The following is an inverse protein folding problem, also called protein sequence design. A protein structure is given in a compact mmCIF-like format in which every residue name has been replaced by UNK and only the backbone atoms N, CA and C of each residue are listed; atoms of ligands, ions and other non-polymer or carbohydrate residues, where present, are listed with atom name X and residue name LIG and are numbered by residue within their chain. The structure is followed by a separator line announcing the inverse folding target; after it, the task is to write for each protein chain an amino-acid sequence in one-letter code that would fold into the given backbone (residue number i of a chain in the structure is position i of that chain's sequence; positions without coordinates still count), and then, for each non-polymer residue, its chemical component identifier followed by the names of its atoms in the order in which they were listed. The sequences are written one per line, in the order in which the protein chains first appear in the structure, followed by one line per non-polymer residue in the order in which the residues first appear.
data_IF_163122835807
#
_entry.id   IF_163122835807
#
_cell.length_a   1.000
_cell.length_b   1.000
_cell.length_c   1.000
_cell.angle_alpha   90.00
_cell.angle_beta   90.00
_cell.angle_gamma   90.00
#
_symmetry.space_group_name_H-M   'P 1'
#
loop_
_entity.id
_entity.type
_entity.pdbx_description
1 polymer ?
#
# COMPACT_ATOMS: atom_id res chain seq x y z
N UNK A 1 -22.63 5.33 10.65
CA UNK A 1 -22.95 6.83 10.10
C UNK A 1 -23.36 6.83 8.65
N UNK A 2 -22.08 6.09 7.70
CA UNK A 2 -22.75 5.90 6.37
C UNK A 2 -23.52 5.19 6.31
N UNK A 3 -23.83 3.72 6.34
CA UNK A 3 -25.14 2.89 5.98
C UNK A 3 -26.06 3.89 6.76
N UNK A 4 -26.57 4.42 7.85
CA UNK A 4 -27.34 4.49 8.62
C UNK A 4 -27.97 6.15 8.21
N UNK A 5 -27.08 7.12 7.61
CA UNK A 5 -27.26 8.36 7.30
C UNK A 5 -27.07 8.79 6.39
N UNK A 6 -25.75 8.97 5.41
CA UNK A 6 -25.43 9.10 4.37
C UNK A 6 -25.81 8.38 3.11
N UNK A 7 -26.02 7.36 3.00
CA UNK A 7 -26.07 6.33 2.28
C UNK A 7 -27.93 6.71 1.96
N UNK A 8 -28.67 6.25 2.85
CA UNK A 8 -30.23 6.16 2.89
C UNK A 8 -30.60 7.56 2.34
N UNK A 9 -29.80 8.51 2.35
CA UNK A 9 -30.73 10.03 2.33
C UNK A 9 -30.20 10.29 1.03
N UNK A 10 -28.98 10.32 -0.02
CA UNK A 10 -28.66 10.11 -0.98
C UNK A 10 -29.21 9.29 -1.94
N UNK A 11 -28.76 7.69 -1.65
CA UNK A 11 -29.77 6.88 -2.18
C UNK A 11 -31.07 6.71 -2.51
N UNK A 12 -31.90 7.86 -2.15
CA UNK A 12 -33.34 8.30 -2.14
C UNK A 12 -33.16 9.37 -3.12
N UNK A 13 -32.00 10.25 -3.37
CA UNK A 13 -32.10 11.30 -4.67
C UNK A 13 -31.68 10.11 -5.84
N UNK A 14 -31.23 9.66 -5.52
CA UNK A 14 -30.67 8.59 -6.72
C UNK A 14 -31.63 7.53 -7.10
N UNK A 15 -32.51 6.58 -6.57
CA UNK A 15 -33.12 5.39 -7.40
C UNK A 15 -34.35 5.56 -6.26
N UNK A 16 -35.00 6.28 -5.79
CA UNK A 16 -36.29 6.91 -5.44
C UNK A 16 -37.06 7.51 -6.26
N UNK A 17 -38.24 6.59 -7.22
CA UNK A 17 -38.85 7.53 -8.21
C UNK A 17 -39.13 8.85 -8.03
N UNK A 18 -39.13 8.91 -7.08
CA UNK A 18 -39.80 10.28 -6.07
C UNK A 18 -38.50 11.26 -5.77
N UNK A 19 -37.41 10.90 -6.10
CA UNK A 19 -35.93 11.65 -5.77
C UNK A 19 -35.86 12.72 -6.82
N UNK A 20 -35.36 13.77 -6.21
CA UNK A 20 -35.13 14.66 -7.19
C UNK A 20 -33.94 14.54 -8.22
N UNK A 21 -33.11 13.94 -7.97
CA UNK A 21 -31.82 13.68 -8.90
C UNK A 21 -32.86 12.98 -10.08
N UNK A 22 -33.21 11.59 -9.70
CA UNK A 22 -34.20 10.87 -10.74
C UNK A 22 -35.03 11.71 -11.53
N UNK A 23 -35.69 12.68 -11.09
CA UNK A 23 -36.80 13.57 -11.63
C UNK A 23 -36.10 14.58 -12.55
N UNK A 24 -34.46 14.66 -12.51
CA UNK A 24 -33.84 15.60 -12.90
C UNK A 24 -33.15 14.58 -14.10
N UNK A 25 -33.40 13.73 -14.42
CA UNK A 25 -32.94 12.62 -15.44
C UNK A 25 -31.39 12.35 -14.96
N UNK A 26 -31.15 12.13 -13.67
CA UNK A 26 -29.11 11.19 -13.06
C UNK A 26 -29.76 9.92 -13.31
N UNK A 27 -28.73 9.96 -13.96
CA UNK A 27 -28.86 7.99 -14.09
C UNK A 27 -27.51 7.76 -13.27
N UNK A 28 -27.04 6.52 -12.34
CA UNK A 28 -26.66 5.91 -11.64
C UNK A 28 -27.16 4.59 -11.20
N UNK A 29 -27.13 3.79 -12.18
CA UNK A 29 -27.72 2.46 -12.36
C UNK A 29 -27.13 1.30 -11.54
N UNK A 30 -25.75 1.12 -11.03
CA UNK A 30 -25.66 0.29 -9.75
C UNK A 30 -24.67 0.95 -8.61
N UNK A 31 -24.58 2.14 -8.64
CA UNK A 31 -23.84 2.98 -7.57
C UNK A 31 -22.47 3.20 -7.52
N UNK A 32 -22.22 3.80 -8.59
CA UNK A 32 -20.73 4.49 -9.30
C UNK A 32 -20.91 6.16 -8.73
N UNK A 33 -21.67 6.77 -8.18
CA UNK A 33 -21.75 8.39 -7.38
C UNK A 33 -22.46 7.74 -6.06
N UNK A 34 -23.51 6.90 -6.05
CA UNK A 34 -24.29 6.55 -4.44
C UNK A 34 -23.26 5.71 -3.36
N UNK A 35 -22.32 4.74 -4.41
CA UNK A 35 -21.60 3.89 -3.87
C UNK A 35 -20.11 4.28 -3.59
N UNK A 36 -19.77 4.11 -4.72
CA UNK A 36 -17.90 4.26 -4.89
C UNK A 36 -17.66 5.69 -4.81
N UNK A 37 -18.19 6.71 -5.01
CA UNK A 37 -18.27 8.19 -4.59
C UNK A 37 -17.89 8.37 -3.26
N UNK A 38 -19.26 7.77 -2.79
CA UNK A 38 -19.63 8.41 -1.22
C UNK A 38 -18.46 7.00 -0.69
N UNK A 39 -17.70 6.85 -0.78
CA UNK A 39 -16.83 5.33 -0.34
C UNK A 39 -15.51 6.46 -0.30
N UNK A 40 -15.01 6.54 -1.66
CA UNK A 40 -13.60 7.49 -1.87
C UNK A 40 -13.59 8.71 -1.44
N UNK A 41 -14.81 9.53 -1.17
CA UNK A 41 -14.62 10.59 -0.41
C UNK A 41 -14.44 10.36 0.99
N UNK A 42 -15.41 9.48 1.91
CA UNK A 42 -15.08 9.03 2.98
C UNK A 42 -13.79 9.02 3.40
N UNK A 43 -12.60 7.75 2.16
CA UNK A 43 -11.30 7.21 2.19
C UNK A 43 -10.56 8.54 2.42
N UNK A 44 -10.71 9.22 1.38
CA UNK A 44 -10.06 11.00 1.30
C UNK A 44 -9.70 11.52 2.49
N UNK A 45 -11.32 12.16 2.67
CA UNK A 45 -11.08 12.62 4.33
C UNK A 45 -10.70 11.89 5.64
N UNK A 46 -11.00 10.44 5.28
CA UNK A 46 -10.05 9.45 6.07
C UNK A 46 -8.63 9.57 6.22
N UNK A 47 -8.29 9.44 5.60
CA UNK A 47 -6.42 9.84 4.78
C UNK A 47 -5.68 11.14 5.69
N UNK A 48 -6.71 12.25 5.76
CA UNK A 48 -6.45 13.07 5.97
C UNK A 48 -6.38 13.83 7.08
N UNK A 49 -7.45 13.38 7.83
CA UNK A 49 -7.47 13.01 9.17
C UNK A 49 -6.76 12.30 10.04
N UNK A 50 -6.35 11.06 9.40
CA UNK A 50 -5.26 10.36 9.90
C UNK A 50 -4.06 10.57 9.86
N UNK A 51 -3.44 11.50 8.96
CA UNK A 51 -2.32 11.49 8.20
C UNK A 51 -1.35 10.37 7.97
N UNK A 52 -0.54 10.70 7.46
CA UNK A 52 0.51 9.86 7.05
C UNK A 52 1.06 8.29 7.99
N UNK A 53 1.28 7.30 7.33
CA UNK A 53 1.99 5.97 7.97
C UNK A 53 3.46 6.59 8.52
N UNK A 54 3.76 6.34 9.82
CA UNK A 54 5.57 6.03 9.85
C UNK A 54 5.96 5.75 8.86
N UNK A 55 6.98 6.37 8.50
CA UNK A 55 7.95 6.25 7.54
C UNK A 55 7.49 7.07 6.14
N UNK A 56 6.63 7.19 6.02
CA UNK A 56 6.07 7.62 4.71
C UNK A 56 6.87 8.75 4.18
N UNK A 57 7.00 9.83 4.61
CA UNK A 57 7.31 10.89 3.99
C UNK A 57 8.68 11.59 5.30
N UNK A 58 9.59 12.37 5.03
CA UNK A 58 10.27 12.62 5.54
C UNK A 58 10.59 14.22 5.41
N UNK A 59 10.57 14.99 6.15
CA UNK A 59 10.16 16.39 6.66
C UNK A 59 11.64 17.07 6.62
N UNK A 60 11.47 18.00 6.52
CA UNK A 60 13.09 19.21 6.60
C UNK A 60 12.68 19.86 8.04
N UNK A 61 13.10 20.96 8.58
CA UNK A 61 13.40 21.59 9.48
C UNK A 61 12.05 22.46 9.71
N UNK A 62 11.54 22.67 8.48
CA UNK A 62 10.60 23.48 7.91
C UNK A 62 9.20 23.00 7.82
N UNK A 63 9.61 21.49 8.04
CA UNK A 63 8.01 21.15 8.13
C UNK A 63 7.56 20.22 6.68
N UNK A 64 8.18 20.69 5.51
CA UNK A 64 8.59 20.33 4.21
C UNK A 64 8.94 19.04 4.16
N UNK A 65 7.73 18.21 3.10
CA UNK A 65 8.29 17.15 2.69
C UNK A 65 9.12 16.93 1.64
N UNK A 66 10.49 16.31 2.28
CA UNK A 66 11.63 16.05 1.43
C UNK A 66 11.92 15.03 0.52
N UNK A 67 11.08 13.67 1.06
CA UNK A 67 11.23 12.90 0.51
C UNK A 67 9.87 11.95 0.39
N UNK A 68 9.44 10.85 -0.64
CA UNK A 68 8.19 10.14 -0.16
C UNK A 68 8.97 8.67 -0.58
N UNK A 69 8.49 7.52 0.68
CA UNK A 69 9.12 6.44 0.46
C UNK A 69 7.85 5.45 0.74
N UNK A 70 7.93 4.30 -0.55
CA UNK A 70 7.16 3.55 -1.21
C UNK A 70 6.75 2.34 0.71
N UNK A 71 5.87 2.07 0.73
CA UNK A 71 5.53 1.12 2.20
C UNK A 71 4.69 -0.41 0.89
N UNK A 72 5.02 -0.78 0.42
CA UNK A 72 4.16 -1.71 -0.15
C UNK A 72 3.60 -2.70 0.93
N UNK A 73 2.41 -3.43 -0.29
CA UNK A 73 1.28 -4.53 0.48
C UNK A 73 2.49 -5.76 0.84
N UNK A 74 1.91 -6.33 2.07
CA UNK A 74 2.79 -8.03 2.24
C UNK A 74 2.73 -9.01 1.08
N UNK A 75 1.71 -9.00 0.22
CA UNK A 75 1.52 -10.03 -0.66
C UNK A 75 0.45 -9.77 -1.62
N UNK A 76 1.48 -9.76 -3.14
CA UNK A 76 0.79 -9.32 -4.29
C UNK A 76 -0.13 -10.14 -5.01
N UNK A 77 0.18 -11.78 -4.24
CA UNK A 77 -0.20 -12.61 -4.89
C UNK A 77 -1.58 -12.97 -4.07
N UNK A 78 -2.26 -12.49 -2.98
CA UNK A 78 -3.01 -12.12 -2.36
C UNK A 78 -3.79 -11.01 -3.00
N UNK A 79 -3.00 -10.04 -2.98
CA UNK A 79 -3.82 -9.07 -3.57
C UNK A 79 -4.82 -9.53 -5.00
N UNK A 80 -3.65 -9.82 -5.89
CA UNK A 80 -4.59 -10.69 -7.35
C UNK A 80 -5.87 -11.22 -7.12
N UNK A 81 -5.44 -12.74 -5.80
CA UNK A 81 -6.64 -13.20 -5.51
C UNK A 81 -7.80 -12.47 -5.17
N UNK A 82 -7.69 -11.57 -4.25
CA UNK A 82 -8.59 -10.02 -3.67
C UNK A 82 -9.19 -9.65 -4.82
N UNK A 83 -8.56 -9.30 -5.89
CA UNK A 83 -9.43 -8.44 -7.25
C UNK A 83 -9.83 -9.20 -8.20
N UNK A 84 -9.52 -11.09 -7.88
CA UNK A 84 -10.36 -11.65 -8.83
C UNK A 84 -11.53 -12.32 -8.29
N UNK A 85 -11.69 -12.07 -7.01
CA UNK A 85 -13.14 -12.41 -6.12
C UNK A 85 -13.66 -11.14 -6.21
N UNK A 86 -13.45 -9.68 -5.96
CA UNK A 86 -13.91 -8.60 -6.30
C UNK A 86 -14.37 -8.52 -7.45
N UNK A 87 -14.06 -9.31 -8.69
CA UNK A 87 -14.16 -8.89 -10.32
C UNK A 87 -15.12 -9.57 -10.23
N UNK A 88 -15.47 -11.08 -9.96
CA UNK A 88 -16.45 -12.09 -9.67
C UNK A 88 -17.88 -11.67 -9.47
N UNK A 89 -17.37 -11.05 -8.26
CA UNK A 89 -18.72 -10.51 -7.52
C UNK A 89 -19.33 -9.40 -7.80
N UNK A 90 -18.52 -8.34 -8.76
CA UNK A 90 -19.03 -7.47 -9.43
C UNK A 90 -20.09 -7.82 -10.45
N UNK A 91 -19.97 -8.80 -10.86
CA UNK A 91 -21.14 -9.29 -11.39
C UNK A 91 -22.28 -9.65 -11.56
N UNK A 92 -22.46 -10.04 -9.98
CA UNK A 92 -23.48 -9.62 -8.66
C UNK A 92 -24.01 -8.52 -8.62
N UNK A 93 -22.83 -7.37 -8.19
CA UNK A 93 -22.87 -6.68 -7.98
C UNK A 93 -23.73 -5.39 -9.32
N UNK A 94 -23.44 -5.36 -10.37
CA UNK A 94 -23.83 -4.85 -11.53
C UNK A 94 -25.24 -5.47 -11.93
N UNK A 95 -25.05 -6.92 -12.17
CA UNK A 95 -26.16 -7.85 -12.42
C UNK A 95 -27.26 -7.44 -11.22
N UNK A 96 -27.60 -7.36 -10.22
CA UNK A 96 -28.61 -7.35 -9.34
C UNK A 96 -29.49 -6.05 -9.62
N UNK A 97 -28.46 -5.04 -9.86
CA UNK A 97 -29.40 -3.72 -10.14
C UNK A 97 -29.76 -4.20 -11.53
N UNK A 98 -29.71 -4.80 -12.68
CA UNK A 98 -30.04 -5.21 -13.47
C UNK A 98 -31.45 -6.03 -13.37
N UNK A 99 -31.52 -6.97 -12.52
CA UNK A 99 -32.52 -7.72 -12.15
C UNK A 99 -33.54 -6.70 -11.77
N UNK A 100 -33.72 -5.99 -11.04
CA UNK A 100 -34.72 -4.95 -10.41
C UNK A 100 -34.62 -3.76 -10.51
N UNK A 101 -34.36 -3.31 -12.45
CA UNK A 101 -34.50 -2.25 -13.01
C UNK A 101 -34.98 -3.00 -14.55
N UNK A 102 -34.42 -3.66 -14.82
CA UNK A 102 -34.81 -4.34 -16.61
C UNK A 102 -35.12 -5.34 -16.24
N UNK A 103 -34.86 -5.98 -15.57
CA UNK A 103 -35.16 -7.45 -15.88
C UNK A 103 -34.23 -8.43 -16.43
N UNK A 104 -34.03 -9.89 -16.66
CA UNK A 104 -33.24 -10.91 -16.94
C UNK A 104 -32.65 -10.56 -17.63
N UNK A 105 -33.28 -10.02 -19.18
CA UNK A 105 -33.10 -9.48 -20.08
C UNK A 105 -32.12 -8.89 -20.83
N UNK A 106 -31.69 -7.79 -19.68
CA UNK A 106 -30.15 -7.14 -19.78
C UNK A 106 -28.96 -7.33 -19.40
N UNK A 107 -29.13 -8.55 -18.45
CA UNK A 107 -27.95 -9.24 -18.14
C UNK A 107 -26.93 -9.66 -18.86
N UNK A 108 -26.94 -9.99 -20.19
CA UNK A 108 -25.79 -10.18 -21.08
C UNK A 108 -25.23 -8.91 -21.50
N UNK A 109 -25.87 -7.44 -21.78
CA UNK A 109 -25.15 -6.44 -21.79
C UNK A 109 -24.41 -5.70 -20.38
N UNK A 110 -24.77 -5.89 -19.73
CA UNK A 110 -24.42 -5.77 -18.25
C UNK A 110 -23.36 -6.21 -17.66
N UNK A 111 -23.62 -7.81 -18.31
CA UNK A 111 -22.10 -8.34 -18.16
C UNK A 111 -21.33 -8.48 -18.77
N UNK A 112 -21.13 -8.25 -20.45
CA UNK A 112 -20.24 -8.09 -21.56
C UNK A 112 -19.52 -6.24 -21.35
N UNK A 113 -19.88 -5.14 -20.97
CA UNK A 113 -19.73 -4.34 -20.50
C UNK A 113 -18.55 -3.93 -18.99
N UNK A 114 -19.19 -4.85 -18.12
CA UNK A 114 -18.83 -4.76 -17.10
C UNK A 114 -17.20 -5.73 -17.02
N UNK A 115 -17.36 -6.77 -18.06
CA UNK A 115 -16.01 -7.55 -18.37
C UNK A 115 -15.13 -6.45 -19.31
N UNK A 116 -15.13 -5.85 -20.04
CA UNK A 116 -14.73 -4.89 -21.22
C UNK A 116 -13.84 -4.23 -20.38
N UNK A 117 -14.85 -3.28 -19.49
CA UNK A 117 -13.92 -1.50 -19.16
C UNK A 117 -12.78 -2.29 -18.07
N UNK A 118 -12.87 -3.23 -17.36
CA UNK A 118 -11.72 -3.30 -16.10
C UNK A 118 -10.60 -3.88 -16.99
N UNK A 119 -11.26 -5.11 -18.12
CA UNK A 119 -10.09 -6.12 -18.58
C UNK A 119 -8.94 -4.78 -19.70
N UNK A 120 -9.85 -3.98 -20.28
CA UNK A 120 -8.68 -2.69 -21.31
C UNK A 120 -8.75 -1.70 -20.02
N UNK A 121 -8.99 -1.60 -18.98
CA UNK A 121 -8.25 -0.49 -17.84
C UNK A 121 -6.98 -1.17 -17.60
N UNK A 122 -7.19 -2.78 -17.06
CA UNK A 122 -6.05 -3.49 -16.66
C UNK A 122 -4.87 -3.12 -17.64
N UNK A 123 -4.76 -3.51 -18.86
CA UNK A 123 -4.16 -3.51 -20.50
C UNK A 123 -3.32 -2.15 -20.32
N UNK A 124 -4.14 -1.50 -20.25
CA UNK A 124 -4.20 0.09 -20.60
C UNK A 124 -3.10 0.48 -19.05
N UNK A 125 -3.30 0.17 -18.41
CA UNK A 125 -2.55 0.64 -16.92
C UNK A 125 -1.30 0.17 -17.25
N UNK A 126 -1.10 -1.49 -17.28
CA UNK A 126 0.13 -2.47 -17.78
C UNK A 126 0.55 -1.36 -18.60
N UNK A 127 0.36 -1.36 -19.81
CA UNK A 127 1.15 -0.47 -21.31
C UNK A 127 1.57 0.58 -20.31
N UNK A 128 0.97 1.35 -19.94
CA UNK A 128 1.08 3.10 -19.62
C UNK A 128 2.60 2.76 -18.18
N UNK A 129 2.06 2.03 -17.74
CA UNK A 129 3.50 2.00 -16.48
C UNK A 129 4.52 1.55 -16.58
N UNK A 130 4.30 0.60 -17.64
CA UNK A 130 5.91 0.36 -18.78
C UNK A 130 6.38 1.11 -19.36
N UNK A 131 5.88 1.80 -20.37
CA UNK A 131 6.22 3.21 -20.80
C UNK A 131 6.60 4.17 -20.22
N UNK A 132 6.35 4.13 -19.03
CA UNK A 132 6.60 5.50 -18.16
C UNK A 132 7.88 4.79 -17.02
N UNK A 133 7.60 3.80 -16.71
CA UNK A 133 8.50 3.22 -15.70
C UNK A 133 9.55 1.68 -15.74
N UNK A 134 10.04 1.78 -17.59
CA UNK A 134 10.54 0.54 -18.11
C UNK A 134 10.00 -0.77 -18.05
N UNK A 135 9.25 -0.92 -16.79
CA UNK A 135 8.26 -2.13 -16.58
C UNK A 135 6.50 -2.26 -16.20
N UNK A 136 5.84 -3.28 -16.69
CA UNK A 136 4.97 -2.50 -16.21
C UNK A 136 4.50 -3.51 -14.24
N UNK A 137 3.76 -2.34 -13.70
CA UNK A 137 3.61 -2.39 -12.14
C UNK A 137 2.45 -3.26 -12.24
N UNK A 138 2.47 -4.20 -11.34
CA UNK A 138 1.30 -5.17 -10.78
C UNK A 138 0.37 -4.50 -9.95
N UNK A 139 0.64 -4.16 -9.06
CA UNK A 139 -0.13 -3.39 -8.15
C UNK A 139 -1.15 -2.59 -8.57
N UNK A 140 -0.95 -1.56 -9.98
CA UNK A 140 -1.18 -0.33 -10.17
C UNK A 140 -2.54 -1.25 -11.50
N UNK A 141 -1.74 -2.24 -11.65
CA UNK A 141 -2.52 -2.92 -12.82
C UNK A 141 -4.02 -3.63 -12.17
N UNK A 142 -3.92 -4.23 -11.12
CA UNK A 142 -4.81 -4.87 -10.49
C UNK A 142 -5.52 -3.50 -10.06
N UNK A 143 -5.48 -2.34 -9.38
CA UNK A 143 -6.21 -1.20 -8.81
C UNK A 143 -6.60 -0.95 -10.44
N UNK A 144 -5.99 -0.71 -11.60
CA UNK A 144 -6.70 -0.52 -12.57
C UNK A 144 -8.43 -1.51 -13.24
N UNK A 145 -7.64 -2.41 -12.76
CA UNK A 145 -8.91 -3.48 -12.69
C UNK A 145 -10.25 -3.05 -12.35
N UNK A 146 -10.12 -2.80 -10.87
CA UNK A 146 -11.29 -2.33 -9.76
C UNK A 146 -11.14 -1.05 -10.40
N UNK A 147 -10.88 0.18 -11.10
CA UNK A 147 -10.80 1.16 -11.22
C UNK A 147 -12.01 1.46 -12.56
N UNK A 148 -11.65 0.26 -13.26
CA UNK A 148 -12.87 0.26 -14.60
C UNK A 148 -13.92 -0.69 -14.34
N UNK A 149 -13.63 -1.49 -13.29
CA UNK A 149 -15.32 -1.84 -12.94
C UNK A 149 -15.96 -0.57 -12.04
N UNK A 150 -15.44 0.37 -11.12
CA UNK A 150 -15.82 1.40 -10.41
C UNK A 150 -16.83 2.17 -12.08
N UNK A 151 -15.55 2.79 -12.40
CA UNK A 151 -16.14 3.17 -13.47
C UNK A 151 -17.44 3.21 -14.51
N UNK A 152 -17.36 1.88 -14.94
CA UNK A 152 -18.47 0.96 -15.18
C UNK A 152 -19.76 1.10 -14.47
N UNK A 153 -19.37 0.91 -13.41
CA UNK A 153 -21.12 0.85 -12.22
C UNK A 153 -22.07 1.32 -13.08
N UNK A 154 -21.86 2.81 -13.23
CA UNK A 154 -23.54 4.19 -12.97
C UNK A 154 -23.41 3.76 -14.54
N UNK A 155 -23.24 3.02 -15.57
CA UNK A 155 -23.49 3.01 -16.70
C UNK A 155 -23.25 1.88 -17.24
N UNK A 156 -23.03 0.91 -16.70
CA UNK A 156 -23.06 -0.66 -17.45
C UNK A 156 -23.97 -1.40 -18.27
N UNK A 157 -25.43 -0.17 -17.82
CA UNK A 157 -26.88 -0.86 -19.15
C UNK A 157 -27.03 0.06 -19.97
N UNK A 158 -26.28 1.67 -19.91
CA UNK A 158 -26.97 2.88 -20.56
C UNK A 158 -25.43 2.74 -21.80
N UNK A 159 -24.51 1.99 -22.12
CA UNK A 159 -23.15 2.25 -22.86
C UNK A 159 -23.05 0.77 -23.92
N UNK A 160 -22.39 0.75 -25.04
CA UNK A 160 -22.37 -0.13 -25.63
C UNK A 160 -20.93 -0.66 -25.58
N UNK A 161 -20.38 -1.59 -26.34
CA UNK A 161 -18.83 -2.54 -26.09
C UNK A 161 -18.06 -1.13 -26.58
N UNK A 162 -17.90 0.20 -27.40
CA UNK A 162 -17.20 0.66 -27.30
C UNK A 162 -16.86 1.95 -26.51
N UNK A 163 -18.40 2.34 -25.77
CA UNK A 163 -18.46 3.27 -24.98
C UNK A 163 -17.73 2.32 -23.66
N UNK A 164 -17.76 1.54 -23.10
CA UNK A 164 -16.81 0.48 -22.10
C UNK A 164 -15.47 -0.05 -22.70
N UNK A 165 -14.98 0.24 -23.61
CA UNK A 165 -13.66 0.49 -23.89
C UNK A 165 -12.87 1.60 -23.65
N UNK A 166 -13.65 2.84 -24.33
CA UNK A 166 -13.33 4.36 -23.71
C UNK A 166 -13.01 4.25 -22.01
N UNK A 167 -14.08 3.95 -21.53
CA UNK A 167 -14.70 4.61 -20.18
C UNK A 167 -13.33 3.49 -19.73
N UNK A 168 -12.80 2.42 -19.70
CA UNK A 168 -11.58 1.73 -19.52
C UNK A 168 -10.56 2.36 -19.55
N UNK A 169 -10.37 2.82 -20.52
CA UNK A 169 -9.05 3.04 -20.93
C UNK A 169 -8.75 4.41 -20.24
N UNK A 170 -9.77 5.46 -20.47
CA UNK A 170 -9.31 6.78 -19.17
C UNK A 170 -9.13 6.44 -18.16
N UNK A 171 -9.88 5.16 -17.40
CA UNK A 171 -9.85 4.63 -16.06
C UNK A 171 -8.25 4.17 -15.79
N UNK A 172 -8.13 3.42 -16.97
CA UNK A 172 -6.60 2.80 -16.34
C UNK A 172 -5.59 4.08 -16.41
N UNK A 173 -5.74 5.32 -16.86
CA UNK A 173 -4.63 6.15 -16.80
C UNK A 173 -4.99 6.88 -15.87
N UNK A 174 -6.41 7.31 -15.45
CA UNK A 174 -6.57 8.18 -14.07
C UNK A 174 -6.38 7.71 -12.84
N UNK A 175 -6.40 6.48 -12.43
CA UNK A 175 -5.74 5.59 -11.16
C UNK A 175 -4.66 5.75 -11.04
N UNK A 176 -3.43 5.67 -11.67
CA UNK A 176 -2.06 5.88 -12.07
C UNK A 176 -2.07 7.21 -11.43
N UNK A 177 -2.42 8.41 -12.22
CA UNK A 177 -2.15 9.58 -12.50
C UNK A 177 -2.37 10.29 -10.98
N UNK A 178 -3.81 10.08 -10.18
CA UNK A 178 -4.46 10.25 -8.98
C UNK A 178 -2.98 9.38 -7.86
N UNK A 179 -2.98 8.32 -8.22
CA UNK A 179 -2.47 7.75 -6.93
C UNK A 179 -0.84 8.96 -6.61
N UNK A 180 -0.29 8.67 -7.75
CA UNK A 180 0.99 9.38 -7.46
C UNK A 180 0.51 10.74 -7.41
N UNK A 181 -0.44 11.95 -7.91
CA UNK A 181 -0.77 12.57 -7.38
C UNK A 181 -1.08 13.01 -5.85
N UNK A 182 -1.84 11.84 -5.41
CA UNK A 182 -2.25 11.74 -3.99
C UNK A 182 -0.59 11.91 -2.91
N UNK A 183 -0.04 11.02 -3.49
CA UNK A 183 1.18 10.54 -3.02
C UNK A 183 2.09 11.63 -2.90
N UNK A 184 2.34 11.69 -4.03
CA UNK A 184 3.64 12.65 -4.37
C UNK A 184 4.05 13.64 -4.65
N UNK A 185 2.14 14.93 -4.47
CA UNK A 185 1.99 15.60 -4.63
C UNK A 185 1.12 16.41 -3.24
N UNK A 186 0.59 15.90 -3.36
CA UNK A 186 -0.53 16.51 -2.00
C UNK A 186 0.00 15.69 -0.55
N UNK A 187 0.86 14.49 -0.82
CA UNK A 187 1.22 14.29 0.36
C UNK A 187 0.29 13.42 1.18
N UNK A 188 -1.09 12.68 1.27
CA UNK A 188 -2.05 12.26 1.43
C UNK A 188 -1.61 10.48 1.52
N UNK A 189 -1.35 10.44 2.46
CA UNK A 189 -1.35 8.55 2.11
C UNK A 189 -2.71 8.17 2.11
N UNK A 190 -2.55 7.06 1.00
CA UNK A 190 -3.81 6.28 0.30
C UNK A 190 -3.48 5.09 0.54
N UNK A 191 -3.14 4.12 1.77
CA UNK A 191 -2.20 2.95 1.00
C UNK A 191 -2.45 2.05 0.25
N UNK A 192 -3.84 1.70 0.17
CA UNK A 192 -5.14 0.88 -0.99
C UNK A 192 -5.02 1.38 -2.50
N UNK A 193 -4.86 3.07 -2.37
CA UNK A 193 -5.03 3.72 -3.88
C UNK A 193 -7.07 3.95 -3.76
N UNK A 194 -7.52 3.67 -2.32
CA UNK A 194 -9.14 3.35 -2.19
C UNK A 194 -9.77 4.94 -2.92
N UNK A 195 -9.07 6.40 -2.93
CA UNK A 195 -9.11 7.33 -3.57
C UNK A 195 -9.34 7.51 -4.92
N UNK A 196 -8.02 6.88 -5.51
CA UNK A 196 -7.83 6.72 -6.95
C UNK A 196 -8.77 5.76 -7.66
N UNK A 197 -9.12 4.75 -6.66
CA UNK A 197 -9.92 3.81 -7.42
C UNK A 197 -11.91 3.69 -7.27
N UNK A 198 -12.35 4.82 -6.35
CA UNK A 198 -13.30 5.01 -6.11
C UNK A 198 -13.93 6.41 -6.28
N UNK A 199 -13.09 7.24 -5.70
CA UNK A 199 -13.74 8.61 -5.86
C UNK A 199 -13.57 9.00 -7.24
N UNK A 200 -11.93 8.91 -7.52
CA UNK A 200 -11.88 9.29 -9.15
C UNK A 200 -12.08 8.42 -10.05
N UNK A 201 -12.44 7.48 -9.93
CA UNK A 201 -12.97 6.91 -11.01
C UNK A 201 -14.35 6.72 -10.98
N UNK A 202 -15.30 7.21 -9.78
CA UNK A 202 -16.69 6.91 -9.22
C UNK A 202 -16.81 8.20 -10.17
N UNK A 203 -16.57 9.34 -10.16
CA UNK A 203 -16.52 10.82 -10.37
C UNK A 203 -16.53 10.54 -12.29
N UNK A 204 -15.34 10.07 -12.28
CA UNK A 204 -15.40 9.70 -14.35
C UNK A 204 -16.45 8.66 -14.93
N UNK A 205 -16.63 7.63 -13.90
CA UNK A 205 -17.71 6.52 -14.43
C UNK A 205 -18.92 7.40 -14.64
N UNK A 206 -19.51 8.24 -13.62
CA UNK A 206 -20.94 8.69 -13.59
C UNK A 206 -21.04 9.79 -15.10
N UNK A 207 -19.99 10.77 -14.90
CA UNK A 207 -19.96 11.67 -16.18
C UNK A 207 -19.26 11.13 -17.61
N UNK A 208 -19.08 9.49 -17.31
CA UNK A 208 -18.90 9.04 -18.67
C UNK A 208 -20.34 8.77 -19.08
N UNK A 209 -21.62 8.16 -18.00
CA UNK A 209 -22.60 8.38 -18.57
C UNK A 209 -23.32 9.23 -19.87
N UNK A 210 -22.85 10.99 -19.34
CA UNK A 210 -23.31 12.36 -19.85
C UNK A 210 -22.57 11.82 -21.08
N UNK A 211 -21.43 11.32 -21.74
CA UNK A 211 -20.67 11.34 -22.42
C UNK A 211 -21.15 10.05 -23.90
N UNK A 212 -21.63 8.86 -23.05
CA UNK A 212 -21.38 7.43 -23.91
C UNK A 212 -22.57 7.04 -23.39
N UNK A 213 -23.47 7.56 -23.20
CA UNK A 213 -25.53 6.94 -22.45
C UNK A 213 -25.91 6.95 -24.47
N UNK A 214 -25.79 5.63 -25.07
CA UNK A 214 -26.56 5.60 -26.49
C UNK A 214 -27.67 6.11 -26.52
N UNK A 215 -28.14 6.48 -25.80
CA UNK A 215 -29.94 7.57 -25.68
C UNK A 215 -29.60 8.94 -25.68
N UNK A 216 -28.52 9.35 -24.33
CA UNK A 216 -28.83 10.67 -24.62
C UNK A 216 -27.42 11.15 -24.10
N UNK A 217 -26.40 10.29 -24.18
CA UNK A 217 -24.81 10.87 -24.14
C UNK A 217 -24.32 11.77 -25.37
N UNK A 218 -23.30 12.75 -24.71
CA UNK A 218 -22.58 13.93 -25.85
C UNK A 218 -22.45 13.03 -27.16
N UNK A 219 -21.67 11.70 -27.38
CA UNK A 219 -21.11 11.05 -28.38
C UNK A 219 -22.19 10.70 -29.54
N UNK A 220 -23.87 10.81 -28.90
CA UNK A 220 -24.47 9.96 -29.60
C UNK A 220 -25.49 10.73 -29.89
N UNK A 221 -25.45 11.93 -30.01
CA UNK A 221 -26.31 13.05 -30.34
C UNK A 221 -26.96 13.53 -29.48
N UNK A 222 -27.14 13.19 -27.95
CA UNK A 222 -28.12 13.99 -26.79
C UNK A 222 -27.84 15.44 -26.82
N UNK A 223 -26.71 15.53 -26.88
CA UNK A 223 -26.41 17.05 -26.33
C UNK A 223 -25.83 17.49 -25.01
N UNK A 224 -25.59 18.56 -24.45
CA UNK A 224 -24.92 18.48 -23.47
C UNK A 224 -25.54 17.91 -21.89
N UNK A 225 -26.89 18.46 -22.14
CA UNK A 225 -28.12 18.30 -21.03
C UNK A 225 -27.73 16.89 -20.09
N UNK A 226 -27.91 15.98 -20.52
CA UNK A 226 -27.57 15.24 -19.51
C UNK A 226 -26.42 14.68 -18.98
N UNK A 227 -25.26 15.33 -19.21
CA UNK A 227 -23.70 15.28 -19.11
C UNK A 227 -23.54 16.37 -17.69
N UNK A 228 -24.38 17.45 -18.08
CA UNK A 228 -24.67 18.88 -16.58
C UNK A 228 -25.10 17.81 -15.67
N UNK A 229 -26.48 17.42 -16.29
CA UNK A 229 -27.09 16.62 -14.64
C UNK A 229 -26.82 15.42 -13.92
N UNK A 230 -25.49 14.82 -14.97
CA UNK A 230 -24.66 13.77 -14.29
C UNK A 230 -23.72 14.54 -13.51
N UNK A 231 -22.97 15.57 -14.17
CA UNK A 231 -22.19 16.66 -12.60
C UNK A 231 -22.33 16.98 -12.03
N UNK A 232 -23.73 17.41 -12.10
CA UNK A 232 -24.85 18.40 -10.98
C UNK A 232 -24.86 17.08 -9.56
N UNK A 233 -25.84 15.98 -9.83
CA UNK A 233 -26.10 14.91 -9.28
C UNK A 233 -24.42 14.22 -8.87
N UNK A 234 -23.18 14.24 -9.34
CA UNK A 234 -22.04 14.00 -8.57
C UNK A 234 -21.48 14.57 -7.69
N UNK A 235 -21.74 15.60 -7.82
CA UNK A 235 -21.10 16.80 -7.16
C UNK A 235 -22.12 16.72 -5.84
N UNK A 236 -23.34 16.72 -5.98
CA UNK A 236 -24.11 17.05 -4.79
C UNK A 236 -23.81 15.79 -4.01
N UNK A 237 -23.94 14.43 -4.50
CA UNK A 237 -23.10 13.31 -3.47
C UNK A 237 -22.11 13.37 -3.43
N UNK A 238 -20.96 13.68 -3.61
CA UNK A 238 -19.77 13.78 -2.93
C UNK A 238 -19.88 14.94 -2.07
N UNK A 239 -20.64 16.21 -2.43
CA UNK A 239 -20.29 17.49 -1.18
C UNK A 239 -20.86 16.80 0.14
N UNK A 240 -21.94 16.17 -0.17
CA UNK A 240 -23.16 15.80 0.88
C UNK A 240 -22.27 15.06 1.83
N UNK A 241 -21.95 13.68 1.06
CA UNK A 241 -20.78 13.13 1.97
C UNK A 241 -19.46 13.76 2.33
N UNK A 242 -18.87 14.54 1.51
CA UNK A 242 -17.76 15.47 2.45
C UNK A 242 -18.06 16.14 3.89
N UNK A 243 -19.11 16.88 3.21
CA UNK A 243 -19.97 17.53 4.88
C UNK A 243 -19.93 16.35 6.33
N UNK A 244 -20.81 15.39 5.84
CA UNK A 244 -21.11 14.38 6.50
C UNK A 244 -20.11 13.61 7.13
N UNK A 245 -19.00 13.61 6.45
CA UNK A 245 -17.82 12.57 6.97
C UNK A 245 -17.05 13.48 7.67
N UNK A 246 -16.29 15.08 6.84
CA UNK A 246 -16.15 16.22 8.03
C UNK A 246 -16.35 16.17 9.58
N UNK A 247 -17.27 16.22 9.46
CA UNK A 247 -18.11 16.21 10.98
C UNK A 247 -17.72 14.83 11.50
N UNK A 248 -18.34 14.06 11.03
CA UNK A 248 -17.73 12.43 11.64
C UNK A 248 -16.80 12.52 11.77
N UNK A 249 -15.13 12.36 11.58
CA UNK A 249 -14.05 12.02 11.50
C UNK A 249 -13.45 13.32 12.46
N UNK A 250 -14.31 14.97 12.97
CA UNK A 250 -14.00 15.76 13.79
C UNK A 250 -14.71 15.13 14.93
N UNK A 251 -15.83 14.68 14.84
CA UNK A 251 -16.34 14.22 16.37
C UNK A 251 -15.86 13.50 16.87
N UNK A 252 -15.26 12.06 16.58
CA UNK A 252 -14.73 10.60 16.68
C UNK A 252 -13.20 11.33 17.16
N UNK A 253 -12.78 12.11 16.48
CA UNK A 253 -11.06 12.49 17.01
C UNK A 253 -11.41 13.33 18.10
N UNK A 254 -12.01 14.30 18.34
CA UNK A 254 -12.20 14.68 19.25
C UNK A 254 -12.53 13.95 20.82
N UNK A 255 -13.85 13.23 20.59
CA UNK A 255 -14.00 11.87 21.81
C UNK A 255 -13.32 11.08 21.95
N UNK A 256 -12.58 10.24 21.00
CA UNK A 256 -12.29 9.10 21.16
C UNK A 256 -10.93 8.86 20.57
N UNK A 257 -10.27 10.04 20.22
CA UNK A 257 -9.27 10.03 18.83
C UNK A 257 -9.63 8.90 17.95
N UNK A 258 -8.71 9.30 17.31
CA UNK A 258 -9.05 8.42 16.10
C UNK A 258 -7.84 7.44 15.16
N UNK A 259 -6.66 7.60 15.68
CA UNK A 259 -5.04 7.01 15.24
C UNK A 259 -4.68 6.49 16.65
N UNK A 260 -4.06 5.42 16.30
CA UNK A 260 -2.99 4.33 16.85
C UNK A 260 -2.07 5.11 17.63
N UNK A 261 -1.72 4.55 18.48
CA UNK A 261 -0.46 4.98 19.25
C UNK A 261 0.94 4.55 18.73
N UNK A 262 2.21 5.39 18.56
CA UNK A 262 3.09 5.26 17.87
C UNK A 262 3.70 4.11 18.26
N UNK A 263 3.43 3.40 18.99
CA UNK A 263 3.69 1.84 19.91
C UNK A 263 2.97 0.84 18.88
N UNK A 264 1.65 1.34 19.63
CA UNK A 264 0.92 0.09 18.78
C UNK A 264 1.01 0.10 17.03
N UNK A 265 1.08 1.12 16.18
CA UNK A 265 1.53 1.09 14.80
C UNK A 265 2.74 0.45 14.23
N UNK A 266 4.09 0.90 15.32
CA UNK A 266 5.25 0.43 15.32
C UNK A 266 5.52 -1.11 15.00
N UNK A 267 4.38 -1.70 16.43
CA UNK A 267 4.29 -3.35 17.08
C UNK A 267 3.19 -4.12 15.88
N UNK A 268 2.73 -3.22 15.44
CA UNK A 268 1.18 -4.03 14.51
C UNK A 268 0.31 -4.23 15.11
N UNK A 269 -0.92 -3.47 14.97
CA UNK A 269 -2.23 -3.67 15.17
C UNK A 269 -3.14 -4.92 15.52
N UNK A 270 -2.26 -5.77 14.66
CA UNK A 270 -3.18 -7.28 14.67
C UNK A 270 -2.87 -7.79 15.97
N UNK A 271 -1.44 -7.70 16.78
CA UNK A 271 -0.96 -8.15 17.86
C UNK A 271 -1.54 -7.49 18.91
N UNK A 272 -1.44 -6.32 18.73
CA UNK A 272 -1.90 -5.82 19.72
C UNK A 272 -3.88 -5.50 20.28
N UNK A 273 -4.03 -5.28 19.02
CA UNK A 273 -6.11 -4.90 18.88
C UNK A 273 -6.40 -6.87 19.02
N UNK A 274 -6.04 -7.86 18.91
CA UNK A 274 -6.81 -8.84 17.79
C UNK A 274 -5.86 -10.11 18.64
N UNK A 275 -4.67 -10.03 19.31
CA UNK A 275 -3.72 -10.97 20.09
C UNK A 275 -3.14 -11.89 18.67
N UNK A 276 -3.33 -11.19 17.70
CA UNK A 276 -2.61 -11.89 16.61
C UNK A 276 -1.24 -12.53 16.80
N UNK A 277 -0.36 -12.99 17.15
CA UNK A 277 1.34 -12.44 16.97
C UNK A 277 1.82 -12.89 15.50
N UNK A 278 0.74 -13.60 14.44
CA UNK A 278 1.71 -14.07 13.06
C UNK A 278 0.59 -14.02 12.07
N UNK A 279 -0.25 -12.91 11.70
CA UNK A 279 -1.14 -12.67 10.65
C UNK A 279 -0.38 -13.16 9.24
N UNK A 280 0.95 -12.80 9.17
CA UNK A 280 1.75 -12.79 8.33
C UNK A 280 2.98 -13.67 8.42
N UNK A 281 2.88 -14.28 9.62
CA UNK A 281 4.27 -15.70 9.65
C UNK A 281 4.23 -16.68 8.11
N UNK A 282 4.97 -16.40 7.68
CA UNK A 282 5.47 -17.17 5.98
C UNK A 282 5.62 -16.14 4.97
N UNK A 283 4.66 -14.64 5.38
CA UNK A 283 5.39 -13.70 4.44
C UNK A 283 6.95 -12.98 4.59
N UNK A 284 8.03 -13.16 4.32
CA UNK A 284 8.80 -12.37 4.15
C UNK A 284 8.53 -11.20 3.70
N UNK A 285 8.68 -10.29 4.22
CA UNK A 285 8.51 -8.41 3.99
C UNK A 285 9.99 -8.81 3.83
N UNK A 286 10.25 -8.64 2.64
CA UNK A 286 11.22 -8.02 2.25
C UNK A 286 11.41 -7.26 2.35
N UNK A 287 12.95 -6.88 3.86
CA UNK A 287 13.56 -5.66 4.68
C UNK A 287 13.07 -4.85 3.04
N UNK A 288 12.48 -4.02 2.54
CA UNK A 288 12.16 -2.61 2.06
C UNK A 288 13.04 -1.53 2.98
N UNK A 289 14.46 -2.14 3.16
CA UNK A 289 15.51 -0.69 3.82
C UNK A 289 14.96 0.33 3.64
N UNK A 290 14.18 1.08 4.67
CA UNK A 290 14.18 2.96 4.65
C UNK A 290 15.70 3.01 4.45
N UNK A 291 16.66 2.57 3.39
CA UNK A 291 17.44 3.37 2.73
C UNK A 291 17.52 4.50 1.91
N UNK A 292 17.54 5.90 2.03
CA UNK A 292 17.46 6.81 1.28
C UNK A 292 18.42 6.33 -0.24
N UNK A 293 18.02 6.05 -1.01
CA UNK A 293 18.72 5.77 -2.33
C UNK A 293 17.15 5.39 -3.00
N UNK A 294 17.50 6.19 -4.30
CA UNK A 294 16.81 5.50 -4.94
C UNK A 294 16.24 4.54 -5.59
N UNK A 295 15.07 3.97 -5.26
CA UNK A 295 13.91 3.12 -5.47
C UNK A 295 13.23 3.13 -5.52
N UNK A 296 12.89 3.79 -7.29
CA UNK A 296 11.71 4.04 -8.03
C UNK A 296 10.70 2.68 -7.67
N UNK A 297 9.57 2.64 -8.00
CA UNK A 297 8.59 1.82 -7.77
C UNK A 297 9.24 0.43 -9.15
N UNK A 298 9.89 -0.58 -8.29
CA UNK A 298 10.29 -1.61 -9.31
C UNK A 298 11.55 -2.26 -8.23
N UNK A 299 11.39 -2.76 -7.52
CA UNK A 299 12.15 -3.82 -6.67
C UNK A 299 11.93 -4.72 -7.50
N UNK A 300 12.93 -5.47 -8.32
CA UNK A 300 13.76 -6.63 -9.07
C UNK A 300 14.02 -6.30 -10.42
N UNK A 301 15.11 -4.90 -10.37
CA UNK A 301 15.80 -5.00 -11.19
C UNK A 301 17.36 -4.89 -9.96
N UNK A 302 18.00 -6.07 -9.67
CA UNK A 302 19.15 -5.89 -9.83
C UNK A 302 20.09 -5.03 -10.93
N UNK A 303 20.51 -4.01 -10.72
CA UNK A 303 20.53 -2.76 -11.39
C UNK A 303 21.69 -3.78 -12.12
N UNK A 304 21.38 -3.69 -13.53
CA UNK A 304 22.40 -3.94 -14.70
C UNK A 304 22.60 -2.34 -14.76
N UNK A 305 23.18 -1.12 -13.89
CA UNK A 305 23.80 -0.08 -13.53
C UNK A 305 24.84 -0.31 -13.96
N UNK A 306 25.88 0.34 -15.57
CA UNK A 306 26.81 0.19 -16.15
C UNK A 306 28.16 0.34 -15.30
N UNK A 307 28.51 -0.01 -13.80
CA UNK A 307 29.33 -0.13 -13.22
C UNK A 307 29.99 -1.55 -13.23
N UNK A 308 30.57 -1.94 -14.60
CA UNK A 308 31.83 -2.79 -14.60
C UNK A 308 31.31 -4.47 -14.54
N UNK A 309 30.32 -5.10 -14.91
CA UNK A 309 30.14 -6.31 -14.57
C UNK A 309 31.99 -6.99 -14.60
N UNK A 310 32.45 -7.22 -13.58
CA UNK A 310 33.75 -7.75 -13.32
C UNK A 310 33.57 -9.13 -13.84
N UNK A 311 33.93 -9.91 -15.14
CA UNK A 311 34.23 -11.20 -15.53
C UNK A 311 34.33 -12.28 -14.71
N UNK A 312 33.28 -13.27 -13.95
CA UNK A 312 33.58 -14.46 -13.11
C UNK A 312 35.25 -14.48 -12.78
N UNK A 313 35.99 -14.60 -13.93
CA UNK A 313 37.42 -14.99 -14.47
C UNK A 313 38.16 -13.94 -13.56
N UNK A 314 37.89 -12.79 -13.35
CA UNK A 314 38.60 -11.61 -12.65
C UNK A 314 38.19 -11.47 -11.43
N UNK A 315 36.89 -12.07 -11.21
CA UNK A 315 36.71 -12.46 -9.84
C UNK A 315 37.18 -13.34 -8.41
N UNK A 316 37.98 -14.28 -9.43
CA UNK A 316 39.60 -14.66 -8.38
C UNK A 316 40.74 -14.68 -9.38
N UNK A 317 41.77 -14.30 -8.97
CA UNK A 317 42.09 -15.07 -7.95
C UNK A 317 42.82 -14.23 -6.54
N UNK A 318 42.16 -15.42 -5.37
CA UNK A 318 42.78 -14.57 -3.92
C UNK A 318 44.36 -14.19 -4.14
N UNK A 319 44.72 -13.20 -4.41
CA UNK A 319 45.87 -12.45 -4.16
C UNK A 319 45.67 -12.12 -3.00
N UNK A 320 46.71 -12.76 -1.69
CA UNK A 320 46.28 -12.06 -0.65
C UNK A 320 46.79 -10.97 -0.78
N UNK A 321 45.82 -10.16 0.05
CA UNK A 321 45.75 -8.81 0.34
C UNK A 321 46.70 -8.40 1.41
N UNK A 322 47.86 -7.47 1.00
CA UNK A 322 48.49 -6.97 2.27
C UNK A 322 47.49 -6.23 3.31
N UNK A 323 46.69 -7.26 4.27
CA UNK A 323 46.14 -6.95 5.28
C UNK A 323 47.16 -6.22 6.27
N UNK A 324 46.32 -5.56 7.07
CA UNK A 324 47.18 -4.89 8.17
C UNK A 324 47.52 -6.19 8.99
N UNK A 325 48.76 -6.54 9.89
CA UNK A 325 48.97 -8.23 10.21
C UNK A 325 48.09 -7.75 11.61
N UNK A 326 47.44 -6.92 12.00
CA UNK A 326 47.27 -6.52 13.17
C UNK A 326 45.56 -6.49 13.36
N UNK A 327 44.75 -6.12 12.30
CA UNK A 327 43.34 -6.24 12.33
C UNK A 327 42.87 -7.41 12.69
N UNK A 328 41.99 -7.30 13.58
CA UNK A 328 41.25 -7.98 14.60
C UNK A 328 39.87 -7.74 13.80
N UNK A 329 38.95 -8.67 13.39
CA UNK A 329 37.56 -9.07 13.11
C UNK A 329 36.48 -9.54 13.67
N UNK A 330 35.91 -8.54 14.15
CA UNK A 330 35.01 -9.34 15.35
C UNK A 330 33.52 -9.45 14.52
N UNK A 331 32.78 -10.25 14.90
CA UNK A 331 31.36 -10.05 14.71
C UNK A 331 30.51 -10.34 15.67
N UNK A 332 30.00 -9.23 15.90
CA UNK A 332 28.69 -8.69 17.08
C UNK A 332 27.47 -9.18 16.65
N UNK A 333 27.00 -10.04 17.16
CA UNK A 333 25.53 -10.62 17.25
C UNK A 333 24.75 -10.38 17.96
N UNK A 334 23.49 -9.36 17.58
CA UNK A 334 22.61 -9.04 18.69
C UNK A 334 21.15 -9.75 18.35
N UNK A 335 20.87 -10.45 19.46
CA UNK A 335 19.48 -10.89 19.11
C UNK A 335 18.38 -10.02 20.53
N UNK A 336 16.86 -8.96 19.71
CA UNK A 336 16.21 -8.53 20.24
C UNK A 336 14.99 -8.75 19.76
N UNK A 337 14.44 -7.47 20.68
CA UNK A 337 12.71 -7.67 19.72
C UNK A 337 12.63 -6.71 18.67
N UNK A 338 11.62 -7.20 17.72
CA UNK A 338 11.89 -6.54 16.56
C UNK A 338 11.42 -4.94 16.63
N UNK A 339 10.69 -4.22 17.48
CA UNK A 339 10.25 -3.46 17.77
C UNK A 339 11.24 -1.98 17.65
N UNK A 340 12.53 -2.80 18.28
CA UNK A 340 13.76 -1.83 18.96
C UNK A 340 14.80 -2.10 17.83
N UNK A 341 14.47 -2.48 16.29
CA UNK A 341 15.35 -2.55 15.29
C UNK A 341 15.30 -0.91 14.77
N UNK A 342 14.81 -0.02 14.59
CA UNK A 342 15.42 1.36 13.97
C UNK A 342 15.75 2.16 14.91
N UNK A 343 15.82 1.72 16.34
CA UNK A 343 16.71 2.68 17.07
C UNK A 343 18.06 2.35 17.27
N UNK A 344 18.05 1.06 17.37
CA UNK A 344 19.46 -0.03 16.75
C UNK A 344 20.09 0.26 15.92
N UNK A 345 19.54 0.97 14.77
CA UNK A 345 20.17 0.77 13.66
C UNK A 345 20.36 2.47 13.47
N UNK A 346 19.52 3.34 13.93
CA UNK A 346 20.11 4.82 14.09
C UNK A 346 21.50 5.30 15.33
N UNK A 347 21.34 4.29 15.85
CA UNK A 347 23.03 4.03 17.25
C UNK A 347 23.64 3.50 16.57
N UNK A 348 23.94 2.56 15.56
CA UNK A 348 24.70 2.13 15.03
C UNK A 348 25.39 3.03 13.94
N UNK A 349 24.27 3.98 13.13
CA UNK A 349 25.04 4.89 12.26
C UNK A 349 25.83 6.03 13.03
N UNK A 350 25.00 5.83 13.97
CA UNK A 350 25.45 7.35 14.79
C UNK A 350 27.08 7.40 14.99
N UNK A 351 27.69 5.90 14.98
CA UNK A 351 28.40 5.30 15.31
C UNK A 351 29.74 4.91 14.17
N UNK A 352 29.45 5.22 12.86
CA UNK A 352 30.01 4.47 11.57
C UNK A 352 29.69 3.12 11.40
N UNK A 353 28.85 2.29 11.72
CA UNK A 353 28.67 1.17 11.32
C UNK A 353 27.29 1.19 10.47
N UNK A 354 27.95 1.09 9.29
CA UNK A 354 26.74 0.69 7.92
C UNK A 354 26.25 -0.68 7.60
N UNK A 355 27.23 -1.18 7.84
CA UNK A 355 27.21 -2.55 7.46
C UNK A 355 26.27 -3.62 8.66
N UNK A 356 24.82 -4.30 8.29
CA UNK A 356 24.31 -5.06 9.02
C UNK A 356 23.61 -6.03 8.32
N UNK A 357 23.38 -7.48 8.99
CA UNK A 357 22.95 -8.49 8.58
C UNK A 357 21.37 -8.83 9.48
N UNK A 358 20.19 -8.66 8.84
CA UNK A 358 19.28 -8.87 9.48
C UNK A 358 18.68 -10.27 9.46
N UNK A 359 18.09 -10.88 10.02
CA UNK A 359 17.68 -12.18 9.95
C UNK A 359 16.65 -12.35 11.33
N UNK A 360 15.35 -12.81 10.53
CA UNK A 360 13.93 -13.32 11.15
C UNK A 360 14.36 -14.49 12.52
N UNK A 361 14.14 -14.42 13.67
CA UNK A 361 14.61 -15.68 14.61
C UNK A 361 13.62 -15.70 15.67
N UNK A 362 12.67 -16.93 16.06
CA UNK A 362 12.16 -17.04 17.23
C UNK A 362 13.04 -17.76 18.42
N UNK A 363 12.35 -16.93 19.06
CA UNK A 363 13.29 -17.01 20.67
C UNK A 363 12.51 -17.82 21.79
N UNK A 364 13.15 -18.99 22.11
CA UNK A 364 12.55 -19.42 23.59
C UNK A 364 12.92 -19.13 24.80
N UNK A 365 13.25 -18.73 26.02
CA UNK A 365 13.69 -18.09 26.56
C UNK A 365 12.54 -18.45 27.90
N UNK A 366 12.80 -17.86 29.31
CA UNK A 366 12.16 -17.07 30.49
C UNK A 366 10.97 -16.11 30.13
N UNK A 367 10.90 -15.58 29.10
CA UNK A 367 9.94 -14.64 29.07
C UNK A 367 8.37 -15.67 28.73
N UNK A 368 7.88 -15.99 29.10
CA UNK A 368 6.61 -16.18 29.38
C UNK A 368 5.83 -15.53 27.89
N UNK A 369 5.34 -16.26 27.01
CA UNK A 369 4.37 -15.15 26.36
C UNK A 369 2.70 -15.20 26.38
N UNK A 370 2.55 -14.05 26.39
CA UNK A 370 1.13 -13.72 26.51
C UNK A 370 -0.12 -14.98 26.83
N UNK A 371 -0.47 -15.47 27.40
CA UNK A 371 -1.63 -16.56 27.14
C UNK A 371 -2.39 -15.99 26.35
N UNK A 372 -2.33 -16.29 25.00
CA UNK A 372 -3.82 -16.66 24.52
C UNK A 372 -4.63 -17.80 24.10
N UNK A 373 -5.86 -16.91 24.20
CA UNK A 373 -6.98 -17.60 24.40
C UNK A 373 -7.65 -18.20 22.65
N UNK A 374 -7.69 -19.18 21.87
CA UNK A 374 -8.35 -19.41 20.54
C UNK A 374 -9.24 -20.35 21.16
N UNK A 375 -10.48 -19.58 20.31
CA UNK A 375 -12.13 -20.41 20.46
C UNK A 375 -12.23 -20.41 22.08
N UNK A 376 -11.42 -19.82 23.05
CA UNK A 376 -11.63 -20.32 24.63
C UNK A 376 -10.83 -21.26 25.40
N UNK A 377 -9.73 -21.36 24.36
CA UNK A 377 -8.93 -22.60 24.84
C UNK A 377 -7.56 -21.66 24.69
N UNK A 378 -6.72 -21.78 25.86
CA UNK A 378 -5.28 -21.41 26.70
C UNK A 378 -4.62 -21.76 25.39
N UNK A 379 -3.76 -20.77 24.58
CA UNK A 379 -2.41 -21.79 23.67
C UNK A 379 -1.54 -20.89 24.46
N UNK A 380 -0.41 -21.93 24.91
CA UNK A 380 1.28 -21.34 25.33
C UNK A 380 1.88 -21.20 24.14
N UNK A 381 2.31 -20.08 24.27
CA UNK A 381 3.62 -19.39 23.13
C UNK A 381 4.44 -19.40 23.72
N UNK A 382 5.53 -21.02 23.26
CA UNK A 382 6.83 -21.17 23.44
C UNK A 382 7.98 -20.34 22.62
N UNK A 383 7.72 -19.76 21.87
CA UNK A 383 8.38 -19.24 20.64
C UNK A 383 7.90 -17.63 20.62
N UNK A 384 8.75 -16.49 20.70
CA UNK A 384 8.55 -15.37 20.45
C UNK A 384 9.09 -14.65 19.27
N UNK A 385 8.94 -14.44 18.31
CA UNK A 385 9.50 -13.07 17.44
C UNK A 385 10.78 -12.58 17.69
N UNK A 386 11.40 -12.38 17.38
CA UNK A 386 12.94 -11.59 17.49
C UNK A 386 13.52 -11.45 16.20
N UNK A 387 14.29 -10.32 16.14
CA UNK A 387 15.28 -10.43 15.15
C UNK A 387 17.02 -10.62 15.55
N UNK A 388 17.62 -11.08 14.98
CA UNK A 388 19.38 -11.16 14.95
C UNK A 388 19.89 -10.54 14.00
N UNK A 389 20.82 -9.80 14.67
CA UNK A 389 21.43 -8.74 13.60
C UNK A 389 22.64 -8.89 13.96
N UNK A 390 23.54 -9.20 12.73
CA UNK A 390 25.14 -9.68 12.77
C UNK A 390 25.64 -8.20 12.30
N UNK A 391 26.86 -7.79 12.53
CA UNK A 391 27.64 -6.71 12.01
C UNK A 391 28.78 -7.47 12.81
N UNK A 392 29.82 -7.07 11.34
CA UNK A 392 31.34 -7.47 11.32
C UNK A 392 31.51 -5.89 11.45
N UNK A 393 32.94 -5.46 12.46
CA UNK A 393 33.67 -4.58 12.61
C UNK A 393 35.24 -5.20 12.97
N UNK A 394 36.07 -4.15 12.33
CA UNK A 394 37.12 -4.27 12.60
C UNK A 394 38.29 -2.45 12.99
N UNK A 395 37.76 -1.48 12.49
CA UNK A 395 37.86 -0.24 13.53
C UNK A 395 36.91 0.25 14.57
N UNK A 396 35.96 0.08 14.27
CA UNK A 396 34.91 0.19 15.33
C UNK A 396 35.22 -0.46 16.47
N UNK A 397 35.55 0.29 17.70
CA UNK A 397 35.81 -0.97 18.74
C UNK A 397 34.59 -1.49 19.34
N UNK A 398 34.85 -2.78 19.33
CA UNK A 398 33.57 -3.73 20.00
C UNK A 398 33.09 -3.38 21.13
N UNK A 399 33.40 -2.72 22.12
CA UNK A 399 33.20 -2.04 23.39
C UNK A 399 32.05 -1.04 22.87
N UNK A 400 32.45 -0.33 21.75
CA UNK A 400 31.84 1.01 22.04
C UNK A 400 30.13 0.85 21.02
N UNK A 401 30.52 -0.49 19.79
CA UNK A 401 29.19 -1.13 19.15
C UNK A 401 28.40 -1.78 20.54
N UNK A 402 28.46 -2.40 21.74
CA UNK A 402 28.09 -3.22 22.59
C UNK A 402 27.19 -2.24 23.67
N UNK A 403 28.18 -1.07 23.76
CA UNK A 403 27.98 0.10 24.70
C UNK A 403 26.62 0.61 23.86
N UNK A 404 26.58 1.20 22.73
CA UNK A 404 25.70 1.85 21.90
C UNK A 404 24.39 1.09 21.84
N UNK A 405 24.38 -0.47 21.72
CA UNK A 405 23.35 -1.81 21.67
C UNK A 405 22.90 -1.51 22.72
N UNK A 406 23.65 -1.37 23.53
CA UNK A 406 22.67 -1.68 25.43
C UNK A 406 21.85 -0.07 25.52
N UNK A 407 22.41 1.16 25.34
CA UNK A 407 22.34 2.33 25.11
C UNK A 407 20.59 2.09 25.19
N UNK A 408 20.55 1.76 23.66
CA UNK A 408 18.97 1.53 23.18
C UNK A 408 18.31 0.60 23.21
N UNK A 409 18.88 -0.58 23.54
CA UNK A 409 17.76 -2.33 24.20
C UNK A 409 17.57 -1.89 25.16
N UNK A 410 17.66 -1.85 26.16
CA UNK A 410 17.68 -1.75 27.75
C UNK A 410 16.46 -1.24 28.17
N UNK A 411 15.57 -2.29 28.74
CA UNK A 411 14.35 -1.47 29.46
C UNK A 411 14.18 -1.87 30.68
N UNK A 412 15.45 -2.78 31.11
CA UNK A 412 15.33 -3.33 32.36
C UNK A 412 14.14 -4.66 32.53
N UNK A 413 14.09 -5.04 31.71
CA UNK A 413 12.61 -6.25 31.79
C UNK A 413 13.07 -7.52 31.01
N UNK A 414 12.72 -8.49 31.26
CA UNK A 414 13.45 -10.31 30.58
C UNK A 414 12.57 -9.23 29.16
N UNK A 415 14.00 -9.68 28.27
CA UNK A 415 13.09 -10.07 26.80
C UNK A 415 13.83 -8.85 26.30
N UNK A 416 15.11 -8.09 27.00
CA UNK A 416 15.59 -6.78 25.93
C UNK A 416 16.69 -7.26 25.24
N UNK A 417 16.64 -9.06 25.56
CA UNK A 417 17.97 -9.39 24.11
C UNK A 417 19.15 -9.80 24.90
N UNK A 418 19.98 -10.17 24.13
CA UNK A 418 21.70 -10.74 23.99
C UNK A 418 22.24 -10.11 22.92
N UNK A 419 23.63 -9.86 23.63
CA UNK A 419 24.97 -9.73 22.51
C UNK A 419 25.29 -10.49 22.72
N UNK A 420 26.58 -11.25 21.68
CA UNK A 420 27.56 -11.67 21.41
C UNK A 420 28.61 -10.83 20.54
N UNK A 421 29.90 -11.69 21.29
CA UNK A 421 30.82 -11.33 20.32
C UNK A 421 32.10 -12.42 19.88
N UNK A 422 32.03 -12.82 18.58
CA UNK A 422 33.15 -13.20 17.90
C UNK A 422 34.46 -13.23 17.58
N UNK A 423 34.64 -13.86 17.13
CA UNK A 423 36.27 -13.49 16.59
C UNK A 423 35.97 -14.17 15.26
N UNK A 424 36.69 -12.92 14.22
CA UNK A 424 36.21 -13.33 12.66
C UNK A 424 37.44 -13.86 11.95
N UNK A 425 37.73 -14.83 11.64
CA UNK A 425 39.17 -15.28 10.87
C UNK A 425 39.71 -14.76 9.58
N UNK A 426 38.67 -13.96 8.84
CA UNK A 426 38.65 -13.80 7.81
C UNK A 426 37.33 -12.80 7.19
N UNK A 427 37.61 -12.00 6.06
CA UNK A 427 36.14 -11.92 6.07
C UNK A 427 36.62 -11.51 3.70
N UNK A 428 36.08 -12.20 3.81
CA UNK A 428 36.03 -12.27 1.70
C UNK A 428 34.85 -11.61 1.00
N UNK A 429 35.13 -10.52 0.20
CA UNK A 429 34.23 -9.81 -0.94
C UNK A 429 34.09 -10.23 -2.00
N UNK A 430 33.12 -10.86 -1.87
CA UNK A 430 32.83 -11.84 -3.03
C UNK A 430 32.94 -10.95 -4.44
N UNK A 431 32.34 -10.04 -4.66
CA UNK A 431 32.62 -9.06 -5.98
C UNK A 431 33.68 -8.96 -6.53
N UNK A 432 34.98 -9.07 -5.64
CA UNK A 432 36.10 -8.12 -6.24
C UNK A 432 37.40 -9.15 -5.76
N UNK A 433 36.75 -10.18 -4.79
CA UNK A 433 38.11 -11.13 -4.32
C UNK A 433 38.62 -10.88 -2.90
N UNK A 434 38.71 -9.28 -2.72
CA UNK A 434 39.41 -8.65 -1.61
C UNK A 434 39.36 -9.51 -0.35
N UNK A 435 40.00 -9.56 0.31
CA UNK A 435 40.54 -10.43 1.62
C UNK A 435 40.63 -9.47 2.93
N UNK A 436 40.22 -9.51 4.02
CA UNK A 436 40.74 -8.43 5.29
C UNK A 436 39.87 -7.69 5.81
N UNK A 437 40.75 -6.66 5.73
CA UNK A 437 40.25 -4.98 5.79
C UNK A 437 39.78 -4.41 4.87
N UNK A 438 40.55 -4.82 3.68
CA UNK A 438 40.00 -4.05 2.23
C UNK A 438 38.58 -4.47 1.68
N UNK A 439 38.18 -5.87 2.17
CA UNK A 439 36.65 -6.36 1.94
C UNK A 439 35.43 -5.99 2.86
N UNK A 440 35.73 -4.88 3.52
CA UNK A 440 34.55 -4.25 4.79
C UNK A 440 34.52 -2.85 4.39
N UNK A 441 35.68 -2.58 3.72
CA UNK A 441 35.62 -1.25 2.73
C UNK A 441 34.59 -1.15 1.60
N UNK A 442 33.62 -0.25 1.38
CA UNK A 442 33.00 -0.35 0.23
C UNK A 442 33.15 1.11 -0.57
#
# INVERSE_FOLDING_TARGET
VISAVVYPIEAGWVWNSQGWLVQLGFVDFAGGAAIHSVGGTAALIGAMFLGPRIGKYDYDKDGKVTKVHAIPGHSLTLGALGTFILWFGWYGFNGAACTQLLGVGGLAAVFTTTTIAPAVAAVTTMIFTWCKNGKPDVSMTLNASLAGLVAITPTCATVDALGASIIGIVSGIIVVLVVECLDMKLHIDDPVGAVAVHLANGIWGTLSDGLFNVENGVFYGGGVKHLGVQALGEFTIVAWTAVCMLITFSLIKKLHGLRASREEEVIGLDKLEHGIDSSYAGFIMAPQVMTGGEAGLGGYAAADLGAGQVPVEKAVPVTKATSRPDAKFHMVTIITRQSKFEELKAAMNDINVTGMTVTNVLGCGQQHGNVQKYRGVEMDMTLLPKIKVDIVVSEVPVDLVVTAAKEVLYTGNIGDGKIFVYDVQNVVKVRTGEEGYEALQD
#
